data_IF_638001970513
#
_entry.id   IF_638001970513
#
_cell.length_a   1.000
_cell.length_b   1.000
_cell.length_c   1.000
_cell.angle_alpha   90.00
_cell.angle_beta   90.00
_cell.angle_gamma   90.00
#
_symmetry.space_group_name_H-M   'P 1'
#
loop_
_entity.id
_entity.type
_entity.pdbx_description
1 polymer ?
#
# COMPACT_ATOMS: atom_id res chain seq x y z
N UNK A 1 11.49 0.66 17.93
CA UNK A 1 10.08 0.49 16.72
C UNK A 1 9.39 -0.51 16.18
N UNK A 2 8.40 -1.12 16.57
CA UNK A 2 7.36 -1.83 16.67
C UNK A 2 6.46 -1.79 14.75
N UNK A 3 6.91 -2.93 14.29
CA UNK A 3 6.22 -3.01 12.86
C UNK A 3 5.44 -4.50 13.35
N UNK A 4 4.42 -4.40 13.03
CA UNK A 4 3.18 -5.39 13.71
C UNK A 4 3.91 -6.73 12.30
N UNK A 5 4.03 -7.82 13.44
CA UNK A 5 3.81 -8.97 12.29
C UNK A 5 2.57 -9.79 11.38
N UNK A 6 1.62 -9.04 11.78
CA UNK A 6 0.67 -9.14 11.03
C UNK A 6 0.50 -8.27 9.86
N UNK A 7 0.88 -7.52 10.32
CA UNK A 7 0.93 -6.68 8.38
C UNK A 7 1.87 -7.11 7.53
N UNK A 8 3.53 -7.73 8.17
CA UNK A 8 4.27 -8.10 7.36
C UNK A 8 3.92 -9.11 6.88
N UNK A 9 3.02 -10.06 7.22
CA UNK A 9 2.70 -11.20 6.91
C UNK A 9 1.39 -10.66 6.09
N UNK A 10 0.47 -10.21 6.05
CA UNK A 10 -0.48 -9.66 5.15
C UNK A 10 -0.34 -9.29 4.14
N UNK A 11 1.25 -7.79 3.94
CA UNK A 11 1.77 -7.36 2.84
C UNK A 11 2.54 -8.79 1.95
N UNK A 12 2.83 -9.24 2.58
CA UNK A 12 3.58 -10.41 1.95
C UNK A 12 2.96 -11.41 1.12
N UNK A 13 1.32 -11.58 1.31
CA UNK A 13 0.38 -12.35 0.68
C UNK A 13 -0.01 -11.54 -0.79
N UNK A 14 0.48 -10.20 -0.90
CA UNK A 14 -0.26 -9.36 -1.28
C UNK A 14 0.16 -8.76 -2.86
N UNK A 15 0.75 -9.39 -3.85
CA UNK A 15 2.35 -8.40 -4.83
C UNK A 15 1.37 -6.91 -4.99
N UNK A 16 -0.06 -6.86 -5.69
CA UNK A 16 -0.39 -5.79 -5.72
C UNK A 16 -0.36 -4.54 -4.71
N UNK A 17 -0.29 -5.10 -3.19
CA UNK A 17 -0.28 -4.14 -2.02
C UNK A 17 1.00 -3.39 -2.21
N UNK A 18 2.31 -4.23 -2.27
CA UNK A 18 3.53 -4.20 -2.37
C UNK A 18 3.81 -3.24 -3.30
N UNK A 19 3.33 -3.33 -4.67
CA UNK A 19 4.01 -2.27 -5.84
C UNK A 19 3.13 -1.15 -5.43
N UNK A 20 2.05 -1.04 -4.98
CA UNK A 20 0.74 0.43 -4.90
C UNK A 20 1.91 0.66 -2.95
N UNK A 21 2.47 0.24 -2.27
CA UNK A 21 3.06 1.02 -1.54
C UNK A 21 3.96 1.36 -1.74
N UNK A 22 5.31 0.53 -2.70
CA UNK A 22 6.91 1.05 -3.18
C UNK A 22 6.31 2.20 -3.96
N UNK A 23 5.60 2.17 -4.88
CA UNK A 23 4.69 3.85 -5.56
C UNK A 23 4.34 4.93 -4.72
N UNK A 24 3.61 4.49 -3.95
CA UNK A 24 3.46 5.63 -3.05
C UNK A 24 4.41 6.18 -2.08
N UNK A 25 5.57 5.46 -1.86
CA UNK A 25 7.00 5.23 -1.35
C UNK A 25 7.72 6.68 -2.32
N UNK A 26 7.75 6.20 -3.36
CA UNK A 26 8.56 6.78 -4.35
C UNK A 26 7.87 8.60 -4.89
N UNK A 27 6.51 9.17 -4.39
CA UNK A 27 6.27 10.01 -4.52
C UNK A 27 6.00 10.70 -3.49
N UNK A 28 6.04 10.09 -2.45
CA UNK A 28 5.77 10.72 -1.02
C UNK A 28 6.46 12.08 -0.60
N UNK A 29 5.99 13.07 0.01
CA UNK A 29 4.86 13.06 0.36
C UNK A 29 3.74 13.48 -0.21
N UNK A 30 3.38 13.46 -1.52
CA UNK A 30 2.29 13.48 -1.98
C UNK A 30 1.52 12.83 -2.21
N UNK A 31 0.18 13.47 -2.27
CA UNK A 31 -1.14 12.39 -2.65
C UNK A 31 -1.16 12.21 -3.95
N UNK A 32 -1.98 11.10 -4.13
CA UNK A 32 -2.23 10.93 -6.00
C UNK A 32 -3.51 10.04 -6.09
N UNK A 33 -4.07 10.72 -6.65
CA UNK A 33 -6.02 9.54 -7.35
C UNK A 33 -5.03 8.17 -7.38
N UNK A 34 -6.73 7.34 -7.43
CA UNK A 34 -6.52 6.16 -7.59
C UNK A 34 -6.20 5.46 -9.17
N UNK A 35 -7.04 6.45 -9.88
CA UNK A 35 -6.76 6.24 -11.52
C UNK A 35 -5.06 6.01 -12.06
N UNK A 36 -4.70 7.17 -10.82
CA UNK A 36 -3.38 7.29 -11.17
C UNK A 36 -2.39 5.93 -10.85
N UNK A 37 -2.46 5.53 -9.69
CA UNK A 37 -1.94 4.37 -8.95
C UNK A 37 -2.50 3.08 -10.00
N UNK A 38 -3.68 2.88 -10.55
CA UNK A 38 -3.99 1.61 -11.40
C UNK A 38 -2.93 2.08 -12.36
N UNK A 39 -2.87 3.34 -12.76
CA UNK A 39 -1.91 2.96 -14.05
C UNK A 39 -0.67 2.60 -13.91
N UNK A 40 -0.47 3.16 -12.76
CA UNK A 40 1.58 2.89 -12.41
C UNK A 40 1.88 1.56 -12.31
N UNK A 41 0.66 0.74 -11.27
CA UNK A 41 1.22 -0.25 -10.90
C UNK A 41 0.62 -1.17 -12.05
N UNK A 42 -0.03 -1.04 -13.12
CA UNK A 42 -0.32 -1.86 -14.07
C UNK A 42 -2.06 -2.46 -13.79
N UNK A 43 -2.42 -2.47 -12.93
CA UNK A 43 -3.44 -3.39 -12.33
C UNK A 43 -4.74 -2.42 -12.76
N UNK A 44 -6.25 -3.13 -12.91
CA UNK A 44 -7.62 -2.32 -13.18
C UNK A 44 -7.64 -1.75 -11.65
N UNK A 45 -8.82 -0.37 -11.76
CA UNK A 45 -8.81 0.32 -10.89
C UNK A 45 -9.80 -0.44 -9.76
N UNK A 46 -10.57 -1.40 -10.08
CA UNK A 46 -11.39 -1.86 -8.76
C UNK A 46 -10.53 -2.86 -7.82
N UNK A 47 -9.20 -3.98 -8.55
CA UNK A 47 -8.38 -4.06 -7.35
C UNK A 47 -7.32 -3.02 -6.65
N UNK A 48 -7.30 -2.16 -7.26
CA UNK A 48 -6.37 -0.85 -6.72
C UNK A 48 -7.24 -0.07 -5.70
N UNK A 49 -8.95 -0.39 -5.62
CA UNK A 49 -9.75 0.02 -4.89
C UNK A 49 -10.00 -1.09 -3.09
N UNK A 50 -10.16 -1.73 -3.86
CA UNK A 50 -9.99 -3.05 -3.32
C UNK A 50 -8.48 -3.43 -2.31
N UNK A 51 -7.41 -3.03 -2.88
CA UNK A 51 -6.37 -3.37 -2.03
C UNK A 51 -6.73 -1.98 -1.09
N UNK A 52 -6.54 -1.06 -1.98
CA UNK A 52 -6.21 0.56 -0.58
C UNK A 52 -7.82 0.61 0.51
N UNK A 53 -8.80 0.37 -0.15
CA UNK A 53 -9.83 0.42 1.07
C UNK A 53 -10.39 -0.46 1.50
N UNK A 54 -10.58 -2.25 0.75
CA UNK A 54 -11.32 -3.06 0.49
C UNK A 54 -12.50 -3.17 -0.14
N UNK A 55 -13.46 -4.33 -0.58
CA UNK A 55 -14.30 -4.23 -1.55
C UNK A 55 -15.62 -4.51 0.12
N UNK A 56 -16.27 -3.95 0.26
CA UNK A 56 -17.02 -3.88 1.73
C UNK A 56 -18.44 -4.79 1.66
N UNK A 57 -17.90 -6.19 1.03
CA UNK A 57 -19.23 -7.04 1.56
C UNK A 57 -18.61 -8.75 0.65
N UNK A 58 -17.52 -9.08 0.43
CA UNK A 58 -17.16 -9.80 0.59
C UNK A 58 -15.54 -10.13 1.05
N UNK A 59 -14.25 -9.69 1.21
CA UNK A 59 -13.29 -9.81 1.89
C UNK A 59 -12.96 -8.90 3.24
N UNK A 60 -12.57 -9.46 4.20
CA UNK A 60 -13.14 -8.97 5.55
C UNK A 60 -12.13 -8.09 5.46
N UNK A 61 -12.31 -6.47 5.70
CA UNK A 61 -12.23 -4.95 5.65
C UNK A 61 -10.95 -4.59 6.46
N UNK A 62 -10.38 -5.91 7.53
CA UNK A 62 -9.59 -5.74 8.61
C UNK A 62 -7.93 -5.48 7.48
N UNK A 63 -7.86 -6.07 6.35
CA UNK A 63 -6.45 -5.92 5.58
C UNK A 63 -6.05 -5.15 4.32
N UNK A 64 -7.07 -3.79 4.00
CA UNK A 64 -7.04 -2.76 3.32
C UNK A 64 -6.05 -1.75 3.77
N UNK A 65 -5.09 -1.76 2.87
CA UNK A 65 -3.68 -0.91 3.38
C UNK A 65 -4.46 0.38 3.90
N UNK A 66 -5.42 1.07 3.83
CA UNK A 66 -5.88 1.88 5.02
C UNK A 66 -6.07 1.35 6.34
N UNK A 67 -7.12 0.48 5.97
CA UNK A 67 -7.54 -0.46 7.28
C UNK A 67 -6.00 -1.07 8.68
N UNK A 68 -5.19 -1.05 7.47
CA UNK A 68 -3.78 -1.45 7.93
C UNK A 68 -2.91 -0.17 8.34
N UNK A 69 -3.30 1.15 8.39
CA UNK A 69 -2.94 2.19 8.64
C UNK A 69 -1.82 2.86 7.99
N UNK A 70 -1.38 1.64 6.64
CA UNK A 70 -0.02 2.19 5.72
C UNK A 70 -0.55 2.99 4.69
N UNK A 71 -1.57 3.37 4.74
CA UNK A 71 -1.62 4.74 3.53
C UNK A 71 -2.74 5.47 4.22
N UNK A 72 -3.48 6.48 4.18
CA UNK A 72 -4.19 7.72 4.59
C UNK A 72 -5.30 8.10 3.13
N UNK A 73 -6.42 7.99 3.26
CA UNK A 73 -7.24 9.05 2.36
C UNK A 73 -7.35 10.72 2.55
N UNK A 74 -6.62 10.83 1.68
CA UNK A 74 -6.61 13.10 1.83
C UNK A 74 -7.78 13.07 1.00
N UNK A 75 -9.35 14.22 1.79
CA UNK A 75 -9.84 14.38 0.53
C UNK A 75 -9.65 16.01 0.44
N UNK A 76 -9.48 16.67 -1.00
CA UNK A 76 -9.67 17.74 -0.84
C UNK A 76 -10.38 17.98 -2.29
N UNK A 77 -10.65 19.70 -2.38
CA UNK A 77 -11.83 19.65 -3.16
C UNK A 77 -12.67 18.81 -3.74
N UNK A 78 -13.40 17.60 -2.54
CA UNK A 78 -14.71 17.04 -3.33
C UNK A 78 -13.76 15.70 -3.94
N UNK A 79 -12.65 15.57 -4.05
CA UNK A 79 -12.12 14.15 -4.80
C UNK A 79 -11.30 13.23 -4.16
N UNK A 80 -10.64 12.14 -3.66
CA UNK A 80 -10.08 11.48 -2.63
C UNK A 80 -8.86 10.99 -3.29
N UNK A 81 -7.51 11.05 -2.17
CA UNK A 81 -6.19 11.01 -2.80
C UNK A 81 -5.97 9.71 -1.74
N UNK A 82 -4.31 9.20 -2.19
CA UNK A 82 -4.30 8.22 -1.59
C UNK A 82 -2.19 8.40 -1.34
N UNK A 83 -2.12 8.79 -0.11
CA UNK A 83 -0.93 8.82 0.55
C UNK A 83 -0.27 7.92 1.66
N UNK A 84 0.96 7.77 1.11
CA UNK A 84 1.54 6.59 2.36
C UNK A 84 1.52 7.23 3.96
N UNK A 85 1.46 6.38 4.59
CA UNK A 85 1.58 7.60 6.21
C UNK A 85 3.44 7.01 6.95
N UNK A 86 3.60 7.77 7.99
CA UNK A 86 4.75 7.81 8.27
C UNK A 86 5.19 6.21 8.58
N UNK A 87 4.11 5.41 9.03
CA UNK A 87 3.85 3.72 9.32
C UNK A 87 4.33 3.00 7.98
N UNK A 88 3.72 3.32 6.97
CA UNK A 88 3.70 3.00 5.47
C UNK A 88 5.24 2.79 4.94
N UNK A 89 5.79 4.43 5.19
CA UNK A 89 7.26 4.43 5.00
C UNK A 89 7.94 3.35 5.69
N UNK A 90 8.14 3.44 6.78
CA UNK A 90 8.60 2.07 8.24
C UNK A 90 8.80 1.08 7.25
N UNK A 91 8.08 0.49 6.87
CA UNK A 91 6.76 -0.81 6.31
C UNK A 91 7.64 -1.12 5.13
N UNK A 92 7.56 0.43 4.48
CA UNK A 92 8.04 -0.17 2.88
C UNK A 92 9.60 -0.15 3.06
N UNK A 93 10.18 0.48 4.13
CA UNK A 93 11.64 0.47 4.52
C UNK A 93 12.39 -1.20 4.80
N UNK A 94 11.13 -1.77 5.61
CA UNK A 94 11.58 -2.93 5.75
C UNK A 94 11.24 -4.22 4.72
N UNK A 95 10.55 -3.68 3.85
CA UNK A 95 10.08 -4.68 2.57
C UNK A 95 11.46 -4.38 1.84
N UNK A 96 12.11 -3.37 1.40
CA UNK A 96 13.17 -3.13 0.67
C UNK A 96 14.53 -3.70 1.37
N UNK A 97 14.68 -3.86 2.75
CA UNK A 97 15.69 -4.62 3.38
C UNK A 97 15.77 -5.87 2.92
N UNK A 98 14.50 -6.49 3.27
CA UNK A 98 14.32 -8.06 3.19
C UNK A 98 14.65 -8.33 1.49
N UNK A 99 14.33 -7.99 0.72
CA UNK A 99 14.43 -7.94 -0.58
C UNK A 99 16.08 -8.00 -1.16
N UNK A 100 16.79 -7.27 -0.35
CA UNK A 100 18.61 -6.87 -0.71
C UNK A 100 19.16 -7.62 -0.15
N UNK A 101 18.48 -8.05 0.74
CA UNK A 101 18.78 -9.46 1.88
C UNK A 101 19.22 -10.47 1.05
N UNK A 102 17.83 -10.96 0.91
CA UNK A 102 17.76 -12.39 -0.50
C UNK A 102 18.05 -12.48 -1.80
N UNK A 103 17.99 -11.41 -2.16
CA UNK A 103 18.76 -11.22 -3.61
C UNK A 103 19.94 -11.10 -3.64
N UNK A 104 20.83 -11.33 -2.63
CA UNK A 104 21.78 -11.82 -2.49
C UNK A 104 22.34 -13.06 -2.43
N UNK A 105 21.47 -14.06 -2.29
CA UNK A 105 21.50 -15.20 -2.11
C UNK A 105 20.98 -16.14 -3.65
N UNK A 106 20.83 -15.30 -4.33
CA UNK A 106 19.85 -16.39 -5.57
C UNK A 106 20.63 -15.28 -6.75
#
# INVERSE_FOLDING_TARGET
MFIDPFVIRSINRSELRKRILLYLDEIYPSPTYLSEIARVVKSDPSNVKGALVGLGNRYNGHSSLVSLGLVEVVIEGGFKYYRLTEYGKQVVGLLRSYHSYYSKYT
#
